data_IF_057912977255
#
_entry.id   IF_057912977255
#
_cell.length_a   1.000
_cell.length_b   1.000
_cell.length_c   1.000
_cell.angle_alpha   90.00
_cell.angle_beta   90.00
_cell.angle_gamma   90.00
#
_symmetry.space_group_name_H-M   'P 1'
#
loop_
_entity.id
_entity.type
_entity.pdbx_description
1 polymer ?
#
# COMPACT_ATOMS: atom_id res chain seq x y z
N UNK A 1 3.48 -0.27 30.73
CA UNK A 1 5.12 0.31 29.99
C UNK A 1 5.00 -0.37 28.80
N UNK A 2 4.75 -1.46 28.11
CA UNK A 2 4.85 -1.99 27.14
C UNK A 2 3.82 -1.25 25.62
N UNK A 3 2.75 -1.17 26.06
CA UNK A 3 1.60 -0.14 25.43
C UNK A 3 2.24 1.35 24.92
N UNK A 4 2.77 1.90 26.15
CA UNK A 4 3.31 3.37 25.74
C UNK A 4 4.69 2.66 24.65
N UNK A 5 5.76 2.04 25.60
CA UNK A 5 6.57 1.75 23.89
C UNK A 5 6.25 1.32 22.94
N UNK A 6 5.22 0.93 22.47
CA UNK A 6 4.28 0.78 21.37
C UNK A 6 3.65 1.86 20.66
N UNK A 7 2.97 2.72 21.00
CA UNK A 7 2.45 4.04 20.95
C UNK A 7 4.16 5.05 20.64
N UNK A 8 4.89 4.97 21.43
CA UNK A 8 5.92 5.51 21.06
C UNK A 8 7.01 5.44 19.62
N UNK A 9 7.07 4.04 19.44
CA UNK A 9 7.16 3.11 18.16
C UNK A 9 6.30 3.89 17.02
N UNK A 10 4.99 3.88 17.37
CA UNK A 10 4.50 4.06 16.25
C UNK A 10 4.42 6.10 15.88
N UNK A 11 4.55 6.31 17.20
CA UNK A 11 4.64 7.98 16.54
C UNK A 11 5.93 8.11 15.77
N UNK A 12 6.94 7.64 16.12
CA UNK A 12 8.47 7.58 15.25
C UNK A 12 8.62 7.34 14.07
N UNK A 13 7.32 6.42 14.14
CA UNK A 13 6.87 5.96 12.20
C UNK A 13 6.72 7.51 11.29
N UNK A 14 5.40 8.10 12.13
CA UNK A 14 5.27 9.45 11.80
C UNK A 14 6.02 10.39 11.37
N UNK A 15 7.63 10.23 12.04
CA UNK A 15 8.61 11.35 12.06
C UNK A 15 9.74 11.21 11.01
N UNK A 16 9.48 9.63 10.10
CA UNK A 16 10.60 9.33 9.57
C UNK A 16 10.56 10.18 8.49
N UNK A 17 9.48 10.49 7.47
CA UNK A 17 9.87 11.69 6.28
C UNK A 17 10.78 13.26 6.56
N UNK A 18 10.26 13.39 8.05
CA UNK A 18 11.19 14.78 8.34
C UNK A 18 12.09 14.61 8.45
N UNK A 19 12.39 13.34 9.13
CA UNK A 19 14.21 13.02 9.44
C UNK A 19 14.69 12.88 7.81
N UNK A 20 14.21 12.24 7.06
CA UNK A 20 15.47 12.35 5.85
C UNK A 20 15.27 13.71 5.34
N UNK A 21 13.82 14.32 5.26
CA UNK A 21 14.30 15.93 4.83
C UNK A 21 15.27 16.62 5.00
N UNK A 22 15.65 16.27 7.16
CA UNK A 22 16.80 16.60 7.65
C UNK A 22 18.07 16.44 7.37
N UNK A 23 18.56 14.77 6.77
CA UNK A 23 19.42 14.20 6.57
C UNK A 23 19.79 14.11 4.73
N UNK A 24 18.75 14.52 4.19
CA UNK A 24 19.10 14.30 2.49
C UNK A 24 20.11 15.79 2.52
N UNK A 25 20.15 17.34 2.57
CA UNK A 25 20.99 18.27 2.75
C UNK A 25 22.39 17.73 2.99
N UNK A 26 22.52 16.94 4.57
CA UNK A 26 23.78 16.23 4.73
C UNK A 26 24.57 15.42 3.93
N UNK A 27 23.93 14.58 3.24
CA UNK A 27 24.19 13.70 2.69
C UNK A 27 24.70 14.01 1.49
N UNK A 28 23.83 15.18 0.96
CA UNK A 28 24.64 15.79 -0.39
C UNK A 28 26.13 16.62 0.01
N UNK A 29 25.88 17.33 1.04
CA UNK A 29 27.48 17.67 1.33
C UNK A 29 28.55 16.80 1.15
N UNK A 30 28.50 15.81 1.59
CA UNK A 30 29.41 14.50 1.65
C UNK A 30 29.56 13.66 0.59
N UNK A 31 28.27 13.65 -0.61
CA UNK A 31 28.17 13.51 -1.81
C UNK A 31 29.38 13.42 -3.08
N UNK A 32 29.43 15.11 -2.86
CA UNK A 32 30.64 15.17 -4.02
C UNK A 32 32.32 14.95 -3.35
N UNK A 33 32.66 14.62 -2.22
CA UNK A 33 33.82 14.54 -1.91
C UNK A 33 33.45 12.80 -1.85
N UNK A 34 32.81 12.02 -1.68
CA UNK A 34 32.91 10.37 -1.63
C UNK A 34 32.87 9.69 -2.89
N UNK A 35 32.01 10.51 -4.40
CA UNK A 35 31.85 10.20 -5.61
C UNK A 35 32.46 11.30 -6.51
N UNK A 36 32.71 12.35 -6.21
CA UNK A 36 33.69 13.44 -7.38
C UNK A 36 32.41 13.96 -8.16
N UNK A 37 30.72 13.89 -7.82
CA UNK A 37 29.73 14.35 -8.82
C UNK A 37 28.99 15.68 -7.86
N UNK A 38 28.44 16.58 -8.85
CA UNK A 38 27.38 17.45 -8.17
C UNK A 38 26.51 16.74 -7.29
N UNK A 39 26.03 17.24 -6.18
CA UNK A 39 24.49 17.11 -5.89
C UNK A 39 23.87 17.48 -6.89
N UNK A 40 22.60 16.67 -7.04
CA UNK A 40 21.94 16.40 -8.11
C UNK A 40 20.81 17.78 -7.36
N UNK A 41 20.00 18.64 -8.23
CA UNK A 41 19.25 19.58 -8.34
C UNK A 41 17.66 19.57 -7.86
N UNK A 42 17.08 20.16 -7.10
CA UNK A 42 15.72 19.47 -6.66
C UNK A 42 15.18 19.59 -8.04
N UNK A 43 13.91 18.54 -8.33
CA UNK A 43 12.79 18.29 -9.35
C UNK A 43 13.94 17.78 -10.38
N UNK A 44 14.71 16.84 -10.36
CA UNK A 44 15.71 16.05 -11.24
C UNK A 44 15.14 14.97 -10.89
N UNK A 45 15.23 13.96 -11.68
CA UNK A 45 14.48 12.24 -11.74
C UNK A 45 16.16 11.48 -10.51
N UNK A 46 17.26 12.27 -10.45
CA UNK A 46 18.68 11.49 -9.92
C UNK A 46 17.88 12.15 -8.59
N UNK A 47 17.60 13.10 -7.96
CA UNK A 47 17.07 13.90 -6.99
C UNK A 47 16.36 12.81 -6.28
N UNK A 48 15.07 12.28 -6.93
CA UNK A 48 13.85 11.65 -6.38
C UNK A 48 14.61 10.38 -5.92
N UNK A 49 15.35 9.76 -6.90
CA UNK A 49 16.43 8.36 -6.39
C UNK A 49 17.11 8.55 -5.47
N UNK A 50 17.83 9.76 -5.27
CA UNK A 50 18.25 10.02 -3.93
C UNK A 50 17.25 9.59 -2.85
N UNK A 51 16.55 10.81 -2.96
CA UNK A 51 15.57 10.61 -2.05
C UNK A 51 14.89 9.30 -1.54
N UNK A 52 14.20 8.35 -2.35
CA UNK A 52 14.37 7.04 -2.10
C UNK A 52 14.83 6.09 -1.11
N UNK A 53 16.45 6.52 -1.64
CA UNK A 53 17.43 5.31 -1.35
C UNK A 53 17.58 6.16 0.23
N UNK A 54 17.43 7.01 0.18
CA UNK A 54 18.11 7.65 1.40
C UNK A 54 17.10 7.59 2.43
N UNK A 55 15.51 7.50 2.09
CA UNK A 55 14.27 6.94 2.95
C UNK A 55 13.94 5.35 3.19
N UNK A 56 14.74 4.63 2.15
CA UNK A 56 14.92 3.78 2.47
C UNK A 56 16.41 2.82 3.44
N UNK A 57 17.19 4.12 3.30
CA UNK A 57 18.23 3.44 4.57
C UNK A 57 17.70 4.11 5.89
N UNK A 58 17.12 5.03 5.94
CA UNK A 58 16.65 5.22 7.43
C UNK A 58 15.93 4.35 7.84
N UNK A 59 14.52 3.95 7.30
CA UNK A 59 13.46 3.08 7.86
C UNK A 59 13.78 1.69 7.98
N UNK A 60 14.87 1.22 7.13
CA UNK A 60 15.87 -0.10 7.20
C UNK A 60 16.29 -0.19 8.43
N UNK A 61 17.64 1.19 8.87
CA UNK A 61 18.06 1.08 10.19
C UNK A 61 17.03 1.26 10.90
N UNK A 62 15.38 2.05 11.18
CA UNK A 62 15.12 1.88 12.01
C UNK A 62 14.49 0.74 12.50
N UNK A 63 13.82 0.07 11.78
CA UNK A 63 13.74 -1.67 11.28
C UNK A 63 14.64 -2.61 12.00
N UNK A 64 15.66 -2.25 11.67
CA UNK A 64 17.16 -2.75 12.30
C UNK A 64 17.16 -2.34 13.59
N UNK A 65 17.42 -1.35 14.36
CA UNK A 65 17.21 -0.68 15.36
C UNK A 65 16.23 -1.85 16.69
N UNK A 66 14.61 -1.19 16.02
CA UNK A 66 13.41 -2.27 16.75
C UNK A 66 13.71 -3.53 17.18
N UNK A 67 13.97 -3.96 15.94
CA UNK A 67 14.45 -5.81 15.63
C UNK A 67 15.42 -5.77 16.41
N UNK A 68 16.69 -5.00 16.93
CA UNK A 68 17.56 -5.61 17.95
C UNK A 68 17.26 -5.32 19.16
N UNK A 69 16.15 -4.11 19.25
CA UNK A 69 15.93 -3.75 20.84
C UNK A 69 14.70 -4.87 20.85
N UNK A 70 14.02 -5.42 20.30
CA UNK A 70 13.11 -6.58 20.61
C UNK A 70 14.11 -8.16 20.39
N UNK A 71 14.89 -8.18 20.16
CA UNK A 71 15.79 -9.38 20.16
C UNK A 71 16.39 -8.86 21.96
N UNK A 72 17.09 -7.81 22.39
CA UNK A 72 17.91 -7.86 23.88
C UNK A 72 16.80 -7.11 24.84
N UNK A 73 16.15 -7.26 24.47
CA UNK A 73 15.02 -6.56 25.43
C UNK A 73 14.12 -7.63 25.80
N UNK A 74 14.15 -8.78 25.73
CA UNK A 74 13.29 -10.18 26.26
C UNK A 74 13.24 -9.95 27.69
N UNK A 75 12.74 -10.26 28.02
CA UNK A 75 12.50 -10.42 30.01
C UNK A 75 12.88 -11.84 30.38
N UNK A 76 14.15 -11.83 31.39
CA UNK A 76 14.99 -12.95 31.66
C UNK A 76 13.81 -14.39 31.48
N UNK A 77 13.78 -15.46 31.59
CA UNK A 77 13.13 -16.72 31.70
C UNK A 77 13.24 -17.75 33.09
N UNK A 78 12.28 -18.18 33.03
CA UNK A 78 12.83 -19.01 34.43
C UNK A 78 14.01 -20.00 34.42
N UNK A 79 14.36 -20.51 33.39
CA UNK A 79 15.32 -21.53 33.62
C UNK A 79 16.80 -20.59 33.47
N UNK A 80 16.71 -19.11 32.82
CA UNK A 80 17.63 -17.93 32.60
C UNK A 80 17.67 -17.64 34.84
N UNK A 81 16.85 -17.51 35.16
CA UNK A 81 16.80 -17.14 36.59
C UNK A 81 17.20 -18.15 37.33
N UNK A 82 17.34 -19.41 36.88
CA UNK A 82 17.76 -20.65 38.22
C UNK A 82 18.83 -20.82 37.58
N UNK A 83 19.55 -20.76 36.24
CA UNK A 83 20.92 -20.87 35.95
C UNK A 83 21.30 -22.02 35.32
N UNK A 84 20.24 -22.82 34.82
CA UNK A 84 19.86 -23.47 34.16
C UNK A 84 19.36 -23.39 32.58
N UNK A 85 19.87 -24.99 31.82
CA UNK A 85 19.38 -25.17 30.38
C UNK A 85 18.09 -25.51 30.44
N UNK A 86 16.95 -25.03 29.03
CA UNK A 86 15.81 -25.31 29.43
C UNK A 86 15.63 -27.01 29.20
N UNK A 87 16.63 -27.70 28.75
CA UNK A 87 16.70 -29.19 28.69
C UNK A 87 17.01 -29.69 29.97
N UNK A 88 17.25 -29.23 31.20
CA UNK A 88 17.49 -29.46 32.31
C UNK A 88 16.67 -30.64 33.03
N UNK A 89 17.02 -31.54 33.49
CA UNK A 89 16.38 -32.28 34.53
C UNK A 89 15.97 -32.23 35.94
N UNK A 90 14.50 -32.48 36.30
CA UNK A 90 14.24 -32.56 37.56
C UNK A 90 15.30 -32.46 38.62
N UNK A 91 16.17 -33.01 38.71
CA UNK A 91 17.58 -33.42 39.59
C UNK A 91 18.25 -32.09 40.13
N UNK A 92 18.88 -31.39 38.15
CA UNK A 92 19.36 -30.45 38.16
C UNK A 92 18.57 -29.11 38.76
N UNK A 93 17.18 -29.40 38.35
CA UNK A 93 16.67 -28.00 38.58
C UNK A 93 16.63 -27.80 40.39
N UNK A 94 16.66 -28.92 40.84
CA UNK A 94 16.39 -29.33 42.28
C UNK A 94 17.67 -28.53 43.04
N UNK A 95 18.96 -29.26 42.45
CA UNK A 95 19.90 -28.98 42.65
C UNK A 95 20.31 -27.51 42.56
N UNK A 96 20.08 -26.80 41.40
CA UNK A 96 19.98 -25.37 41.21
C UNK A 96 19.45 -24.74 42.05
N UNK A 97 17.61 -24.56 42.60
CA UNK A 97 17.00 -24.40 43.47
C UNK A 97 18.05 -24.04 45.08
N UNK A 98 18.56 -25.64 45.13
CA UNK A 98 18.53 -25.61 46.45
C UNK A 98 19.81 -24.71 47.15
N UNK A 99 21.03 -24.64 46.18
CA UNK A 99 22.35 -23.78 45.27
C UNK A 99 21.93 -21.79 45.35
N UNK A 100 20.64 -21.77 44.99
CA UNK A 100 20.60 -20.70 44.75
C UNK A 100 19.44 -20.31 46.12
N UNK A 101 19.09 -21.14 47.08
CA UNK A 101 18.16 -20.57 47.92
C UNK A 101 19.20 -20.43 49.45
N UNK A 102 20.29 -21.42 49.24
CA UNK A 102 21.23 -21.39 50.51
C UNK A 102 22.10 -19.92 50.33
N UNK A 103 22.29 -19.11 48.94
CA UNK A 103 23.12 -18.11 48.84
C UNK A 103 22.35 -16.62 48.89
N UNK A 104 21.10 -16.70 48.70
CA UNK A 104 19.73 -15.73 48.67
C UNK A 104 18.64 -15.61 49.59
N UNK A 105 18.95 -16.73 51.06
CA UNK A 105 18.39 -16.56 51.60
C UNK A 105 18.02 -15.36 52.43
N UNK A 106 16.83 -14.92 52.67
CA UNK A 106 16.05 -13.47 53.11
C UNK A 106 17.01 -13.71 54.45
N UNK A 107 17.28 -14.32 55.43
CA UNK A 107 17.87 -14.42 56.79
C UNK A 107 19.57 -13.87 56.47
N UNK A 108 19.95 -14.42 55.05
CA UNK A 108 21.53 -13.89 54.75
C UNK A 108 21.43 -12.72 53.89
N UNK A 109 20.76 -12.11 52.93
CA UNK A 109 20.80 -10.70 52.53
C UNK A 109 19.97 -9.71 52.85
N UNK A 110 19.12 -10.08 53.56
CA UNK A 110 18.02 -9.02 54.34
C UNK A 110 16.85 -8.62 52.97
N UNK A 111 16.13 -7.41 53.65
CA UNK A 111 14.95 -7.64 52.96
C UNK A 111 15.19 -7.05 51.01
N UNK A 112 16.32 -7.05 50.69
CA UNK A 112 16.52 -6.28 49.09
C UNK A 112 16.72 -7.74 48.45
N UNK A 113 16.53 -8.85 49.18
CA UNK A 113 17.02 -9.78 48.46
C UNK A 113 16.03 -10.84 48.15
N UNK A 114 14.12 -10.10 49.27
CA UNK A 114 13.25 -10.37 49.22
C UNK A 114 12.68 -10.94 47.76
N UNK A 115 12.65 -10.09 47.03
CA UNK A 115 11.87 -10.18 45.77
C UNK A 115 12.74 -10.68 44.86
N UNK A 116 14.07 -11.43 44.76
CA UNK A 116 14.65 -11.84 43.91
C UNK A 116 14.24 -13.57 44.44
N UNK A 117 14.26 -13.63 45.44
CA UNK A 117 13.55 -15.08 46.07
C UNK A 117 12.51 -15.14 45.77
N UNK A 118 11.77 -14.19 45.92
CA UNK A 118 10.28 -14.32 45.34
C UNK A 118 9.87 -15.10 44.03
N UNK A 119 10.53 -13.99 43.09
CA UNK A 119 10.72 -14.41 41.77
C UNK A 119 11.08 -16.20 41.18
N UNK A 120 12.50 -16.08 42.08
CA UNK A 120 13.05 -17.75 41.83
C UNK A 120 12.18 -18.98 42.63
N UNK A 121 11.29 -18.73 43.81
CA UNK A 121 10.43 -19.32 43.94
C UNK A 121 9.71 -19.86 43.33
N UNK A 122 8.91 -18.50 42.72
CA UNK A 122 7.87 -18.98 41.44
C UNK A 122 8.22 -19.70 40.31
N UNK A 123 9.47 -19.10 39.97
CA UNK A 123 10.14 -20.07 38.75
C UNK A 123 10.05 -21.70 39.18
N UNK A 124 10.76 -22.18 40.10
CA UNK A 124 10.79 -22.94 40.50
C UNK A 124 9.40 -23.79 40.66
N UNK A 125 8.65 -23.46 41.24
CA UNK A 125 7.35 -23.97 41.47
C UNK A 125 6.86 -23.90 40.40
N UNK A 126 6.73 -23.15 39.74
CA UNK A 126 6.77 -23.50 37.59
C UNK A 126 6.82 -24.29 36.68
N UNK A 127 8.29 -24.50 37.06
CA UNK A 127 9.30 -25.47 36.03
C UNK A 127 8.91 -27.08 36.93
N UNK A 128 9.08 -27.41 38.48
CA UNK A 128 8.33 -28.26 39.11
C UNK A 128 7.50 -29.33 38.25
N UNK A 129 6.22 -28.77 38.09
CA UNK A 129 4.89 -29.54 37.55
C UNK A 129 5.46 -29.74 36.38
N UNK A 130 5.42 -30.91 35.36
CA UNK A 130 5.47 -31.42 34.14
C UNK A 130 4.59 -30.95 33.54
N UNK A 131 3.35 -30.52 33.70
CA UNK A 131 1.98 -29.63 33.42
C UNK A 131 2.41 -28.15 33.22
N UNK A 132 2.83 -27.06 34.19
CA UNK A 132 2.67 -25.86 34.49
C UNK A 132 3.75 -25.71 33.78
N UNK A 133 5.31 -26.75 33.67
CA UNK A 133 6.41 -26.72 32.45
C UNK A 133 5.90 -26.14 31.48
N UNK A 134 4.95 -27.19 30.68
CA UNK A 134 4.30 -27.24 29.06
C UNK A 134 3.91 -25.80 28.95
N UNK A 135 2.82 -25.26 29.94
CA UNK A 135 1.86 -24.26 30.10
C UNK A 135 3.09 -22.87 29.92
N UNK A 136 4.07 -23.08 30.68
CA UNK A 136 5.09 -21.99 30.78
C UNK A 136 5.61 -21.85 29.21
N UNK A 137 6.00 -23.11 29.18
CA UNK A 137 7.22 -22.98 27.97
C UNK A 137 6.50 -22.72 27.07
N UNK A 138 5.17 -22.53 26.40
CA UNK A 138 4.61 -21.59 25.12
C UNK A 138 3.61 -20.95 25.42
N UNK A 139 3.21 -20.80 26.35
CA UNK A 139 2.78 -19.34 26.45
C UNK A 139 3.13 -18.27 27.45
N UNK A 140 4.05 -18.80 28.08
CA UNK A 140 5.09 -17.85 29.10
C UNK A 140 4.56 -17.98 30.65
N UNK A 141 4.92 -16.50 31.12
CA UNK A 141 4.52 -16.47 32.96
C UNK A 141 2.80 -16.49 32.88
N UNK A 142 1.91 -15.64 31.90
CA UNK A 142 0.76 -15.84 31.42
C UNK A 142 0.01 -16.43 31.86
N UNK A 143 0.62 -17.65 31.62
CA UNK A 143 0.02 -19.04 31.34
C UNK A 143 -0.07 -19.38 32.91
N UNK A 144 0.59 -19.29 33.96
CA UNK A 144 0.64 -19.42 35.11
C UNK A 144 -0.72 -18.87 35.52
N UNK A 145 -1.13 -17.92 35.59
CA UNK A 145 -1.95 -17.05 36.38
C UNK A 145 -3.71 -17.21 35.72
N UNK A 146 -3.64 -18.17 34.67
CA UNK A 146 -4.91 -19.10 34.16
C UNK A 146 -5.51 -20.06 35.79
N UNK A 147 -6.28 -19.56 36.51
CA UNK A 147 -6.96 -20.64 37.73
C UNK A 147 -7.66 -21.95 37.01
N UNK A 148 -8.32 -21.51 35.86
CA UNK A 148 -9.54 -22.34 35.60
C UNK A 148 -8.59 -23.49 34.73
N UNK A 149 -7.08 -23.70 35.02
CA UNK A 149 -6.53 -24.51 33.72
C UNK A 149 -5.47 -26.01 34.47
N UNK A 150 -5.62 -26.79 34.58
CA UNK A 150 -5.04 -27.98 35.19
C UNK A 150 -4.58 -28.90 34.37
N UNK A 151 -5.30 -29.12 33.45
CA UNK A 151 -5.22 -30.57 32.28
C UNK A 151 -4.09 -29.75 31.17
N UNK A 152 -3.35 -30.50 31.11
CA UNK A 152 -2.79 -30.00 29.15
C UNK A 152 -3.40 -29.51 28.38
N UNK A 153 -4.46 -30.50 28.47
CA UNK A 153 -5.83 -29.84 26.48
C UNK A 153 -6.23 -28.52 27.16
N UNK A 154 -6.70 -28.13 28.61
CA UNK A 154 -6.96 -26.66 29.01
C UNK A 154 -6.31 -25.60 28.75
N UNK A 155 -4.42 -25.91 29.16
CA UNK A 155 -4.17 -24.92 28.71
C UNK A 155 -3.95 -24.82 27.39
N UNK A 156 -3.51 -26.03 26.62
CA UNK A 156 -4.02 -25.65 24.76
C UNK A 156 -5.02 -24.96 24.44
N UNK A 157 -6.09 -25.31 25.38
CA UNK A 157 -7.51 -24.86 24.66
C UNK A 157 -6.99 -23.51 24.44
N UNK A 158 -7.23 -23.02 25.98
CA UNK A 158 -6.70 -21.51 26.23
C UNK A 158 -6.15 -20.38 25.71
N UNK A 159 -5.17 -21.43 25.55
CA UNK A 159 -3.47 -20.62 24.92
C UNK A 159 -4.25 -20.34 23.42
N UNK A 160 -5.06 -21.31 22.41
CA UNK A 160 -5.29 -21.29 21.13
C UNK A 160 -6.28 -19.94 21.34
N UNK A 161 -7.21 -20.40 22.41
CA UNK A 161 -8.49 -19.00 22.47
C UNK A 161 -7.82 -17.67 22.20
N UNK A 162 -6.43 -17.29 22.69
CA UNK A 162 -5.80 -16.14 23.56
C UNK A 162 -5.00 -15.94 22.23
N UNK A 163 -4.24 -16.87 21.20
CA UNK A 163 -3.84 -16.49 19.97
C UNK A 163 -4.97 -15.95 19.00
N UNK A 164 -5.58 -17.01 18.67
CA UNK A 164 -6.76 -16.64 17.73
C UNK A 164 -7.77 -15.29 17.90
N UNK A 165 -7.46 -14.72 19.41
CA UNK A 165 -7.57 -13.53 19.52
C UNK A 165 -6.82 -12.60 18.82
N UNK A 166 -5.88 -12.68 19.12
CA UNK A 166 -4.56 -11.69 18.64
C UNK A 166 -4.81 -11.62 17.18
N UNK A 167 -5.06 -12.66 16.28
CA UNK A 167 -4.90 -12.67 14.85
C UNK A 167 -7.01 -12.08 14.27
N UNK A 168 -7.57 -12.27 14.86
CA UNK A 168 -8.81 -11.64 14.85
C UNK A 168 -8.63 -10.15 14.93
N UNK A 169 -8.21 -9.83 16.26
CA UNK A 169 -7.98 -8.05 16.68
C UNK A 169 -7.11 -7.47 15.48
N UNK A 170 -5.82 -8.62 15.13
CA UNK A 170 -5.22 -7.80 13.34
C UNK A 170 -5.49 -7.67 12.34
N UNK A 171 -6.45 -8.99 12.04
CA UNK A 171 -7.19 -8.85 10.94
C UNK A 171 -8.26 -7.64 10.95
N UNK A 172 -9.15 -7.60 12.18
CA UNK A 172 -9.91 -6.52 11.57
C UNK A 172 -8.95 -5.19 11.94
N UNK A 173 -8.34 -5.01 12.46
CA UNK A 173 -7.41 -3.88 12.08
C UNK A 173 -7.28 -3.30 10.50
N UNK A 174 -6.75 -4.33 10.06
CA UNK A 174 -5.71 -4.38 8.75
C UNK A 174 -6.63 -4.28 7.86
N UNK A 175 -8.24 -4.96 7.93
CA UNK A 175 -9.43 -4.42 6.88
C UNK A 175 -9.65 -2.99 7.28
N UNK A 176 -9.82 -2.53 8.49
CA UNK A 176 -10.44 -1.41 8.91
C UNK A 176 -9.13 -0.13 8.19
N UNK A 177 -8.26 -0.28 8.45
CA UNK A 177 -7.06 0.26 7.87
C UNK A 177 -6.95 0.22 6.22
N UNK A 178 -7.44 -1.18 5.57
CA UNK A 178 -7.48 -0.84 4.47
C UNK A 178 -8.84 -0.29 4.11
N UNK A 179 -9.67 0.18 4.77
CA UNK A 179 -11.14 0.41 4.49
C UNK A 179 -10.97 1.99 4.52
N UNK A 180 -10.23 2.84 5.73
CA UNK A 180 -9.95 3.90 5.66
C UNK A 180 -8.48 4.39 4.59
N UNK A 181 -7.80 3.59 4.05
CA UNK A 181 -6.78 3.52 2.88
C UNK A 181 -7.38 3.28 1.71
N UNK A 182 -6.32 3.99 1.10
CA UNK A 182 -7.01 3.33 -0.32
C UNK A 182 -6.70 1.45 -0.50
N UNK A 183 -6.98 0.94 -1.21
CA UNK A 183 -6.34 -0.34 -1.34
C UNK A 183 -4.95 0.13 -2.06
N UNK A 184 -3.87 -0.47 -1.57
CA UNK A 184 -2.82 -0.60 -2.45
C UNK A 184 -2.32 -1.77 -2.24
N UNK A 185 -1.13 -2.04 -3.10
CA UNK A 185 -0.67 -3.62 -3.13
C UNK A 185 0.22 -3.97 -1.74
N UNK A 186 0.26 -2.86 -0.77
CA UNK A 186 0.83 -3.52 0.13
C UNK A 186 -0.23 -4.32 1.01
N UNK A 187 -1.29 -4.02 0.95
CA UNK A 187 -2.45 -4.80 2.01
C UNK A 187 -1.89 -6.72 1.52
N UNK A 188 -2.40 -6.84 0.26
CA UNK A 188 -1.50 -8.14 0.25
C UNK A 188 -0.52 -8.68 0.97
N UNK A 189 0.24 -8.53 1.17
CA UNK A 189 1.91 -8.29 2.09
C UNK A 189 1.59 -8.59 2.99
N UNK A 190 0.49 -7.72 3.78
CA UNK A 190 0.59 -7.65 4.96
C UNK A 190 -0.01 -9.09 5.45
N UNK A 191 -1.28 -9.36 5.00
CA UNK A 191 -1.73 -10.99 4.83
C UNK A 191 -1.13 -12.05 4.85
N UNK A 192 -0.36 -11.68 3.66
CA UNK A 192 0.77 -13.24 3.55
C UNK A 192 1.81 -13.34 4.80
N UNK A 193 2.20 -12.24 5.35
CA UNK A 193 3.42 -12.35 6.33
C UNK A 193 2.26 -12.79 7.34
N UNK A 194 0.85 -12.29 7.80
CA UNK A 194 0.20 -12.59 9.32
C UNK A 194 -0.36 -13.59 8.78
N UNK A 195 -0.01 -14.57 7.61
CA UNK A 195 -0.30 -15.98 7.75
C UNK A 195 0.65 -16.63 7.91
N UNK A 196 1.71 -16.75 7.32
CA UNK A 196 3.14 -17.06 7.53
C UNK A 196 3.38 -17.15 9.48
N UNK A 197 3.32 -15.83 10.25
CA UNK A 197 3.22 -15.28 11.24
C UNK A 197 2.69 -16.78 12.04
N UNK A 198 0.66 -16.60 11.82
CA UNK A 198 0.53 -17.88 12.43
C UNK A 198 0.45 -19.21 12.04
N UNK A 199 0.99 -19.68 10.89
CA UNK A 199 1.68 -20.91 10.27
C UNK A 199 3.04 -21.36 11.65
N UNK A 200 3.82 -19.86 11.76
CA UNK A 200 5.15 -20.31 12.92
C UNK A 200 4.23 -20.48 14.16
N UNK A 201 3.69 -19.71 14.77
CA UNK A 201 3.29 -19.77 15.81
C UNK A 201 2.54 -21.20 16.27
N UNK A 202 1.95 -21.50 14.94
CA UNK A 202 1.35 -23.00 15.34
C UNK A 202 2.33 -23.92 15.42
N UNK A 203 3.22 -23.56 14.55
CA UNK A 203 4.35 -24.59 14.50
C UNK A 203 5.48 -24.55 16.06
N UNK A 204 5.49 -23.37 16.88
CA UNK A 204 5.75 -23.62 18.17
C UNK A 204 4.76 -23.93 19.41
N UNK A 205 3.37 -23.80 18.79
CA UNK A 205 2.63 -24.42 19.76
C UNK A 205 2.51 -26.17 19.90
N UNK A 206 2.62 -26.96 18.46
CA UNK A 206 2.63 -28.10 18.42
C UNK A 206 4.00 -28.87 18.64
N UNK A 207 4.84 -28.25 18.53
CA UNK A 207 6.54 -28.78 18.77
C UNK A 207 6.71 -29.29 19.83
N UNK A 208 7.19 -30.41 20.40
CA UNK A 208 7.46 -30.65 22.26
C UNK A 208 8.59 -29.36 22.45
N UNK A 209 8.06 -29.32 23.95
CA UNK A 209 9.42 -27.79 24.35
C UNK A 209 10.09 -28.79 25.49
N UNK A 210 11.52 -28.62 26.17
CA UNK A 210 12.15 -28.26 25.53
C UNK A 210 12.68 -29.12 23.83
N UNK A 211 12.83 -28.07 22.63
CA UNK A 211 12.98 -28.18 21.76
C UNK A 211 14.39 -29.13 21.84
N UNK A 212 15.32 -30.02 21.11
CA UNK A 212 16.30 -30.84 21.56
C UNK A 212 17.55 -29.93 20.80
N UNK A 213 18.44 -29.80 21.68
CA UNK A 213 19.58 -28.55 21.34
C UNK A 213 20.11 -29.04 19.65
N UNK A 214 19.97 -27.73 19.11
CA UNK A 214 19.53 -28.40 17.56
C UNK A 214 21.38 -28.23 17.40
N UNK A 215 21.93 -29.55 16.77
CA UNK A 215 23.19 -30.02 16.02
C UNK A 215 22.62 -30.02 14.81
N UNK A 216 21.72 -29.85 14.57
CA UNK A 216 21.04 -29.43 13.02
C UNK A 216 22.35 -27.93 12.21
N UNK A 217 22.89 -27.84 11.34
CA UNK A 217 23.16 -27.28 10.42
C UNK A 217 22.24 -26.60 9.87
N UNK A 218 22.30 -25.09 9.44
CA UNK A 218 21.20 -23.80 9.37
C UNK A 218 20.78 -24.61 7.49
N UNK A 219 20.99 -25.34 7.09
CA UNK A 219 21.25 -26.24 6.18
C UNK A 219 19.40 -26.86 6.51
N UNK A 220 19.87 -27.32 7.30
CA UNK A 220 19.08 -28.72 8.20
C UNK A 220 17.49 -27.64 8.57
N UNK A 221 17.92 -26.88 8.85
CA UNK A 221 16.38 -26.11 8.99
C UNK A 221 15.81 -25.71 8.36
N UNK A 222 16.22 -25.01 7.31
CA UNK A 222 16.13 -24.17 5.86
C UNK A 222 15.33 -25.38 5.33
N UNK A 223 16.02 -26.48 4.81
CA UNK A 223 15.57 -27.51 4.10
C UNK A 223 15.53 -28.75 4.51
N UNK A 224 14.47 -28.45 5.73
CA UNK A 224 14.05 -29.85 7.00
C UNK A 224 13.04 -30.67 5.78
N UNK A 225 13.85 -32.16 5.24
CA UNK A 225 13.09 -33.13 5.34
C UNK A 225 11.51 -33.81 6.09
N UNK A 226 10.66 -33.24 5.64
CA UNK A 226 8.88 -33.84 6.65
C UNK A 226 9.17 -34.61 7.22
N UNK A 227 9.80 -35.94 6.87
CA UNK A 227 9.86 -37.20 7.74
C UNK A 227 10.65 -37.38 8.68
N UNK A 228 12.28 -36.29 8.97
CA UNK A 228 12.49 -36.67 9.98
C UNK A 228 12.30 -35.57 11.21
N UNK A 229 11.96 -36.40 12.66
CA UNK A 229 10.71 -35.79 13.66
C UNK A 229 11.93 -34.98 14.66
N UNK A 230 12.62 -34.41 14.34
CA UNK A 230 13.80 -33.18 14.50
C UNK A 230 13.56 -31.71 13.66
N UNK A 231 12.38 -31.23 13.59
CA UNK A 231 12.35 -29.89 13.09
C UNK A 231 13.18 -28.64 14.08
N UNK A 232 14.21 -28.31 13.81
CA UNK A 232 14.78 -27.62 14.86
C UNK A 232 14.28 -26.34 13.61
N UNK A 233 13.42 -25.31 14.47
CA UNK A 233 13.14 -24.00 14.15
C UNK A 233 14.37 -22.95 14.02
N UNK A 234 14.31 -22.39 12.60
CA UNK A 234 15.48 -21.44 12.18
C UNK A 234 15.94 -20.72 13.68
N UNK A 235 14.58 -20.51 14.37
CA UNK A 235 14.60 -19.16 15.80
C UNK A 235 15.41 -20.00 16.66
N UNK A 236 15.17 -21.14 16.85
CA UNK A 236 15.99 -22.07 17.95
C UNK A 236 17.28 -22.75 17.88
N UNK A 237 18.05 -22.43 16.09
CA UNK A 237 18.80 -22.54 15.79
C UNK A 237 19.82 -20.57 16.17
N UNK A 238 19.08 -19.57 16.35
CA UNK A 238 19.66 -18.46 16.49
C UNK A 238 19.65 -17.86 17.62
N UNK A 239 18.97 -18.84 18.41
CA UNK A 239 18.86 -18.50 19.90
C UNK A 239 18.27 -19.41 20.25
N UNK A 240 19.42 -20.28 21.31
CA UNK A 240 18.71 -21.62 21.53
C UNK A 240 18.85 -21.81 23.25
N UNK A 241 19.40 -20.34 23.32
CA UNK A 241 18.84 -20.09 25.21
C UNK A 241 17.09 -19.37 25.28
N UNK A 242 16.25 -19.44 24.70
CA UNK A 242 15.20 -18.94 24.15
C UNK A 242 14.16 -20.04 24.43
N UNK A 243 12.92 -19.68 24.95
CA UNK A 243 11.42 -20.39 25.08
C UNK A 243 10.80 -20.08 23.99
N UNK A 244 10.09 -21.30 23.20
CA UNK A 244 8.69 -21.22 22.97
C UNK A 244 8.08 -19.31 22.46
N UNK A 245 7.51 -19.41 24.16
CA UNK A 245 6.43 -18.45 24.14
C UNK A 245 7.33 -16.54 23.56
N UNK A 246 9.09 -16.72 23.55
CA UNK A 246 9.77 -16.17 23.51
C UNK A 246 9.58 -15.99 22.01
N UNK A 247 9.65 -16.89 21.34
CA UNK A 247 9.90 -16.78 20.12
C UNK A 247 8.91 -16.28 19.38
N UNK A 248 7.55 -16.73 19.97
CA UNK A 248 6.22 -16.24 19.28
C UNK A 248 6.21 -14.81 19.23
N UNK A 249 6.53 -14.20 21.03
CA UNK A 249 6.92 -12.41 20.95
C UNK A 249 7.43 -12.14 19.84
N UNK A 250 8.58 -12.38 19.78
CA UNK A 250 9.68 -12.00 18.94
C UNK A 250 8.96 -11.84 17.62
N UNK A 251 8.28 -12.86 17.40
CA UNK A 251 7.97 -13.10 15.90
C UNK A 251 6.45 -12.10 15.33
N UNK A 252 5.75 -11.78 16.80
CA UNK A 252 4.59 -10.65 16.64
C UNK A 252 5.71 -9.07 16.49
N UNK A 253 6.29 -9.29 17.27
CA UNK A 253 7.36 -7.83 17.30
C UNK A 253 7.61 -7.81 15.47
N UNK A 254 8.25 -8.96 14.74
CA UNK A 254 8.76 -8.84 13.67
C UNK A 254 7.67 -8.84 12.85
N UNK A 255 6.41 -9.08 13.20
CA UNK A 255 5.55 -8.63 12.08
C UNK A 255 5.09 -7.47 12.41
N UNK A 256 4.90 -6.71 13.02
CA UNK A 256 4.39 -4.96 13.37
C UNK A 256 5.69 -4.49 13.07
N UNK A 257 6.39 -4.44 13.13
CA UNK A 257 7.83 -3.82 12.79
C UNK A 257 8.24 -3.97 11.03
N UNK A 258 7.41 -5.11 10.28
CA UNK A 258 7.79 -5.31 8.98
C UNK A 258 6.19 -4.72 8.08
N UNK A 259 5.89 -5.12 8.73
CA UNK A 259 4.06 -4.46 8.38
C UNK A 259 3.92 -2.81 8.72
N UNK A 260 4.46 -2.11 9.08
CA UNK A 260 4.95 -0.76 9.19
C UNK A 260 5.97 -0.26 8.18
N UNK A 261 7.02 -1.21 8.21
CA UNK A 261 8.35 -0.76 7.39
C UNK A 261 7.64 -0.59 5.82
N UNK A 262 6.51 -1.96 5.27
CA UNK A 262 6.22 -2.47 4.35
C UNK A 262 5.18 -1.13 3.54
N UNK A 263 3.93 -0.50 4.97
CA UNK A 263 3.13 0.79 4.52
C UNK A 263 3.94 1.59 4.15
N UNK A 264 4.46 2.02 5.00
CA UNK A 264 5.23 3.40 4.36
C UNK A 264 6.76 3.41 3.47
N UNK A 265 7.29 2.42 3.22
CA UNK A 265 8.23 1.95 2.49
C UNK A 265 7.51 1.56 0.80
N UNK A 266 7.11 0.53 0.76
CA UNK A 266 6.07 0.40 -0.61
C UNK A 266 5.67 1.71 -1.15
N UNK A 267 4.93 2.43 -0.93
CA UNK A 267 3.99 3.52 -1.60
C UNK A 267 5.67 4.64 -1.80
N UNK A 268 6.36 4.96 -1.51
CA UNK A 268 7.60 5.56 -1.75
C UNK A 268 8.29 5.26 -2.85
N UNK A 269 8.94 4.05 -2.87
CA UNK A 269 9.59 2.68 -4.06
C UNK A 269 8.74 3.15 -5.24
N UNK A 270 7.64 2.11 -4.93
CA UNK A 270 6.55 2.25 -6.02
C UNK A 270 5.64 2.58 -6.16
N UNK A 271 5.80 4.20 -6.59
CA UNK A 271 4.36 4.67 -6.48
C UNK A 271 3.57 4.26 -7.49
N UNK A 272 2.40 4.49 -7.44
CA UNK A 272 1.43 3.83 -8.31
C UNK A 272 1.15 5.12 -9.62
N UNK A 273 0.97 4.30 -10.62
CA UNK A 273 1.23 5.22 -11.82
C UNK A 273 -0.38 5.99 -11.37
N UNK A 274 -0.60 7.77 -12.01
CA UNK A 274 -1.45 8.29 -12.44
C UNK A 274 -2.24 7.26 -13.95
N UNK A 275 -3.56 7.67 -13.61
CA UNK A 275 -4.47 7.13 -14.75
C UNK A 275 -3.71 7.74 -15.90
N UNK A 276 -3.32 8.55 -16.12
CA UNK A 276 -2.58 9.09 -17.69
C UNK A 276 -1.33 8.19 -17.75
N UNK A 277 -0.64 8.00 -16.71
CA UNK A 277 0.39 7.25 -17.29
C UNK A 277 0.10 5.71 -17.05
N UNK A 278 -0.82 5.25 -16.41
CA UNK A 278 -1.43 3.97 -16.75
C UNK A 278 -1.79 3.56 -17.86
N UNK A 279 -3.02 4.19 -18.53
CA UNK A 279 -2.99 4.06 -19.82
C UNK A 279 -1.89 4.03 -20.95
N UNK A 280 -0.77 4.92 -21.03
CA UNK A 280 0.41 5.23 -21.51
C UNK A 280 0.97 3.40 -21.17
N UNK A 281 1.19 3.37 -20.07
CA UNK A 281 1.95 2.20 -20.09
C UNK A 281 1.11 0.71 -20.47
N UNK A 282 -0.17 0.57 -20.66
CA UNK A 282 -0.82 -0.38 -20.89
C UNK A 282 -1.09 -0.46 -22.62
N UNK A 283 -1.24 0.69 -23.21
CA UNK A 283 -1.13 1.07 -24.65
C UNK A 283 0.55 0.60 -25.21
N UNK A 284 1.71 0.57 -24.49
CA UNK A 284 2.67 0.55 -24.65
C UNK A 284 3.37 -0.81 -24.63
N UNK A 285 2.88 -1.77 -23.54
CA UNK A 285 2.90 -3.14 -23.69
C UNK A 285 1.90 -4.19 -24.57
N UNK A 286 0.43 -3.43 -24.86
CA UNK A 286 -0.11 -3.86 -25.31
C UNK A 286 0.26 -4.24 -27.01
N UNK A 287 1.00 -2.73 -27.31
CA UNK A 287 1.58 -2.71 -28.76
C UNK A 287 3.35 -3.41 -28.62
N UNK A 288 3.51 -3.87 -27.87
CA UNK A 288 4.77 -4.60 -27.75
C UNK A 288 4.52 -6.39 -28.10
N UNK A 289 3.45 -6.89 -27.03
CA UNK A 289 2.96 -7.87 -27.50
C UNK A 289 2.09 -8.55 -28.51
N UNK A 290 1.55 -7.15 -29.64
CA UNK A 290 1.15 -7.51 -30.69
C UNK A 290 1.82 -7.33 -31.69
N UNK A 291 3.09 -6.80 -31.51
CA UNK A 291 4.67 -6.44 -32.53
C UNK A 291 5.44 -8.34 -32.24
N UNK A 292 4.83 -8.70 -31.21
CA UNK A 292 5.58 -9.74 -30.64
C UNK A 292 4.98 -11.22 -31.42
N UNK A 293 3.53 -10.94 -31.45
CA UNK A 293 2.08 -11.98 -31.99
C UNK A 293 2.50 -11.73 -33.15
N UNK A 294 2.47 -10.90 -34.13
CA UNK A 294 3.11 -10.39 -35.62
C UNK A 294 4.23 -11.64 -36.18
N UNK A 295 5.34 -10.83 -34.90
CA UNK A 295 6.93 -11.55 -35.20
C UNK A 295 6.16 -13.25 -35.67
N UNK A 296 5.72 -13.67 -34.40
CA UNK A 296 5.80 -15.47 -34.58
C UNK A 296 4.88 -15.93 -35.44
N UNK A 297 3.59 -14.94 -35.65
CA UNK A 297 2.76 -15.22 -36.67
C UNK A 297 3.55 -15.37 -38.41
N UNK A 298 4.42 -14.40 -38.38
CA UNK A 298 4.91 -14.83 -39.60
C UNK A 298 6.74 -15.47 -39.39
N UNK A 299 7.15 -15.53 -38.63
CA UNK A 299 7.90 -17.09 -38.30
C UNK A 299 7.07 -18.60 -38.88
N UNK A 300 5.79 -18.12 -38.00
CA UNK A 300 5.04 -19.75 -38.51
C UNK A 300 4.65 -19.84 -39.57
N UNK A 301 4.58 -19.14 -40.36
CA UNK A 301 3.95 -19.17 -42.01
C UNK A 301 4.99 -19.26 -42.92
N UNK A 302 5.81 -18.62 -42.41
CA UNK A 302 7.52 -18.44 -43.20
C UNK A 302 8.01 -20.46 -43.14
N UNK A 303 7.67 -20.48 -41.83
CA UNK A 303 8.01 -22.76 -41.60
C UNK A 303 7.01 -23.18 -42.58
N UNK A 304 5.85 -23.42 -42.20
CA UNK A 304 5.04 -23.85 -43.00
C UNK A 304 5.46 -23.78 -44.70
N UNK A 305 5.60 -22.83 -44.71
CA UNK A 305 5.71 -22.42 -46.59
C UNK A 305 7.05 -23.22 -46.98
N UNK A 306 8.22 -22.90 -46.01
CA UNK A 306 9.08 -24.01 -46.55
C UNK A 306 9.38 -25.28 -46.05
N UNK A 307 8.10 -25.87 -45.39
CA UNK A 307 8.14 -27.11 -45.34
C UNK A 307 6.88 -27.52 -46.49
N UNK A 308 6.08 -26.99 -47.18
CA UNK A 308 5.59 -26.79 -48.28
C UNK A 308 5.94 -27.32 -49.25
N UNK A 309 6.87 -26.23 -49.37
CA UNK A 309 7.69 -26.25 -50.85
C UNK A 309 8.60 -27.24 -50.78
N UNK A 310 9.11 -27.14 -49.72
CA UNK A 310 10.05 -28.70 -49.12
C UNK A 310 9.34 -30.19 -49.30
N UNK A 311 7.81 -30.41 -49.05
CA UNK A 311 7.15 -31.65 -49.66
C UNK A 311 7.03 -31.35 -51.08
N UNK A 312 6.54 -29.95 -51.78
CA UNK A 312 6.38 -29.98 -53.18
C UNK A 312 7.68 -30.17 -53.96
N UNK A 313 8.83 -30.09 -53.67
CA UNK A 313 10.33 -30.04 -53.94
C UNK A 313 10.66 -31.73 -54.35
N UNK A 314 10.16 -32.65 -53.83
CA UNK A 314 10.62 -33.51 -53.70
C UNK A 314 9.93 -34.56 -54.78
N UNK A 315 10.39 -33.86 -56.16
CA UNK A 315 10.58 -35.24 -56.78
C UNK A 315 11.88 -35.60 -57.10
N UNK A 316 11.25 -36.53 -55.86
CA UNK A 316 12.35 -37.91 -55.91
C UNK A 316 14.05 -37.03 -55.03
N UNK A 317 13.83 -37.28 -53.48
CA UNK A 317 15.31 -36.69 -52.89
C UNK A 317 14.79 -37.47 -51.81
N UNK A 318 16.28 -38.60 -51.23
CA UNK A 318 15.95 -39.46 -50.60
C UNK A 318 16.31 -38.86 -48.96
N UNK A 319 15.74 -39.27 -48.02
CA UNK A 319 15.81 -38.23 -46.69
C UNK A 319 16.51 -39.29 -45.59
N UNK A 320 17.61 -38.87 -45.51
CA UNK A 320 18.63 -39.48 -44.53
C UNK A 320 18.33 -40.20 -43.01
N UNK A 321 16.77 -39.98 -43.01
CA UNK A 321 16.32 -40.76 -41.45
C UNK A 321 14.39 -41.68 -41.83
N UNK A 322 13.69 -40.91 -43.10
CA UNK A 322 12.06 -41.69 -43.39
C UNK A 322 12.51 -42.56 -44.58
N UNK A 323 13.34 -42.79 -45.58
CA UNK A 323 13.46 -43.77 -46.56
C UNK A 323 12.52 -42.92 -47.72
N UNK A 324 12.29 -43.75 -48.60
CA UNK A 324 11.65 -43.51 -49.94
C UNK A 324 10.15 -43.50 -49.56
N UNK A 325 9.46 -42.10 -50.34
CA UNK A 325 8.06 -42.41 -50.11
C UNK A 325 7.40 -42.82 -51.15
N UNK A 326 6.49 -44.03 -51.31
CA UNK A 326 5.77 -44.55 -52.63
C UNK A 326 5.24 -43.87 -53.47
N UNK A 327 5.44 -43.64 -54.59
CA UNK A 327 4.64 -42.29 -55.57
C UNK A 327 3.28 -43.61 -56.09
N UNK A 328 1.99 -42.78 -55.42
CA UNK A 328 0.53 -43.01 -55.47
C UNK A 328 0.15 -41.84 -55.32
N UNK A 329 -1.08 -41.83 -56.61
CA UNK A 329 -1.79 -40.79 -57.06
C UNK A 329 -2.18 -40.00 -55.95
N UNK A 330 -3.26 -40.57 -54.81
CA UNK A 330 -3.38 -39.90 -53.39
C UNK A 330 -2.85 -38.66 -52.81
N UNK A 331 -0.79 -39.19 -53.07
CA UNK A 331 0.03 -37.83 -52.32
C UNK A 331 -0.57 -36.82 -53.43
N UNK A 332 -0.70 -36.69 -54.58
CA UNK A 332 -1.12 -35.45 -55.53
C UNK A 332 -2.53 -34.93 -54.89
N UNK A 333 -3.58 -35.56 -54.81
CA UNK A 333 -4.62 -35.32 -54.68
C UNK A 333 -4.87 -34.76 -52.58
N UNK A 334 -3.82 -35.25 -51.71
CA UNK A 334 -3.54 -34.58 -50.31
C UNK A 334 -2.94 -33.24 -50.58
N UNK A 335 -1.59 -33.33 -50.97
CA UNK A 335 -0.98 -32.21 -51.92
C UNK A 335 -1.79 -30.90 -52.09
N UNK A 336 -2.77 -30.82 -52.86
CA UNK A 336 -3.92 -29.98 -53.55
C UNK A 336 -4.61 -29.80 -52.66
N UNK A 337 -5.32 -30.81 -51.93
CA UNK A 337 -6.15 -30.74 -50.39
C UNK A 337 -5.61 -29.62 -49.82
N UNK A 338 -4.56 -30.21 -49.20
CA UNK A 338 -3.80 -29.34 -48.31
C UNK A 338 -3.31 -27.93 -48.54
N UNK A 339 -3.27 -27.66 -49.50
CA UNK A 339 -2.55 -26.49 -50.45
C UNK A 339 -3.84 -25.29 -50.80
N UNK A 340 -5.20 -26.21 -50.79
CA UNK A 340 -5.89 -25.70 -50.49
C UNK A 340 -6.77 -24.82 -49.72
N UNK A 341 -6.29 -25.73 -48.61
CA UNK A 341 -6.94 -25.33 -46.86
C UNK A 341 -5.59 -24.16 -46.38
N UNK A 342 -4.34 -24.33 -47.71
CA UNK A 342 -3.17 -23.19 -46.73
C UNK A 342 -3.97 -22.58 -47.50
N UNK A 343 -4.62 -21.93 -48.56
CA UNK A 343 -4.80 -20.95 -49.59
C UNK A 343 -5.80 -20.28 -48.75
N UNK A 344 -7.03 -20.76 -47.78
CA UNK A 344 -7.97 -20.96 -47.38
C UNK A 344 -7.27 -20.09 -45.65
N UNK A 345 -6.43 -20.32 -45.46
CA UNK A 345 -5.75 -19.93 -44.17
C UNK A 345 -4.87 -18.98 -44.70
N UNK A 346 -4.43 -18.55 -45.77
CA UNK A 346 -3.69 -17.62 -46.09
C UNK A 346 -4.90 -16.46 -46.31
N UNK A 347 -5.54 -16.40 -46.66
CA UNK A 347 -6.54 -16.01 -47.36
C UNK A 347 -7.77 -15.21 -45.69
N UNK A 348 -7.65 -16.20 -44.96
CA UNK A 348 -8.01 -15.87 -43.82
C UNK A 348 -7.02 -14.99 -42.68
N UNK A 349 -5.65 -15.20 -42.80
CA UNK A 349 -4.86 -14.77 -41.95
C UNK A 349 -5.05 -13.14 -43.01
N UNK A 350 -5.29 -13.15 -44.26
CA UNK A 350 -4.56 -11.81 -44.74
C UNK A 350 -6.16 -10.76 -44.54
N UNK A 351 -7.14 -11.48 -44.59
CA UNK A 351 -8.17 -10.83 -44.17
C UNK A 351 -8.70 -10.78 -42.39
N UNK A 352 -7.80 -11.37 -41.76
CA UNK A 352 -7.49 -11.03 -40.21
C UNK A 352 -6.79 -10.18 -40.28
N UNK A 353 -5.28 -9.78 -41.09
CA UNK A 353 -4.50 -8.68 -40.51
C UNK A 353 -4.77 -7.45 -41.29
N UNK A 354 -5.78 -7.33 -42.65
CA UNK A 354 -5.84 -6.33 -43.18
C UNK A 354 -7.83 -5.94 -42.41
N UNK A 355 -8.09 -6.82 -41.10
CA UNK A 355 -8.86 -6.39 -40.43
C UNK A 355 -10.23 -6.42 -40.76
N UNK A 356 -10.96 -7.88 -40.85
CA UNK A 356 -12.31 -8.21 -41.22
C UNK A 356 -13.37 -7.51 -40.63
N UNK A 357 -14.58 -7.66 -41.02
CA UNK A 357 -15.26 -6.67 -40.25
C UNK A 357 -15.30 -6.36 -38.94
N UNK A 358 -14.83 -7.32 -38.22
CA UNK A 358 -14.59 -7.04 -36.82
C UNK A 358 -13.95 -5.66 -36.54
N UNK A 359 -12.29 -5.46 -37.25
CA UNK A 359 -11.95 -4.32 -37.04
C UNK A 359 -12.67 -3.62 -37.31
N UNK A 360 -13.22 -2.84 -38.94
CA UNK A 360 -14.17 -1.67 -39.29
C UNK A 360 -15.08 -1.62 -38.14
N UNK A 361 -15.79 -3.28 -37.22
CA UNK A 361 -17.10 -2.66 -36.45
C UNK A 361 -16.42 -2.05 -34.77
N UNK A 362 -15.25 -2.97 -34.60
CA UNK A 362 -14.39 -1.92 -33.83
C UNK A 362 -14.25 -0.70 -34.10
N UNK A 363 -13.38 -0.13 -35.06
CA UNK A 363 -13.58 0.89 -35.48
C UNK A 363 -14.61 2.28 -35.66
N UNK A 364 -15.65 1.78 -36.23
CA UNK A 364 -16.59 1.87 -36.29
C UNK A 364 -17.67 2.09 -35.04
N UNK A 365 -17.27 1.28 -34.05
CA UNK A 365 -17.72 1.39 -32.26
C UNK A 365 -16.95 2.44 -31.65
N UNK A 366 -15.35 2.43 -31.87
CA UNK A 366 -14.51 3.73 -31.30
C UNK A 366 -15.04 4.56 -31.72
N UNK A 367 -15.73 4.72 -32.84
CA UNK A 367 -16.09 6.46 -33.94
C UNK A 367 -17.57 6.94 -33.12
N UNK A 368 -18.32 6.00 -32.90
CA UNK A 368 -19.24 6.11 -32.67
C UNK A 368 -19.77 6.40 -31.23
N UNK A 369 -18.71 5.64 -30.37
CA UNK A 369 -18.28 6.67 -28.70
C UNK A 369 -17.65 7.67 -28.52
N UNK A 370 -16.87 7.89 -29.66
CA UNK A 370 -15.73 9.15 -29.76
C UNK A 370 -17.09 10.68 -29.97
N UNK A 371 -17.81 10.19 -31.12
CA UNK A 371 -18.88 11.13 -31.30
C UNK A 371 -19.96 11.12 -30.32
N UNK A 372 -20.35 10.61 -29.48
CA UNK A 372 -20.89 10.15 -28.16
C UNK A 372 -20.00 11.03 -27.20
N UNK A 373 -19.31 10.59 -26.83
CA UNK A 373 -18.37 11.71 -25.87
C UNK A 373 -18.09 13.46 -26.41
N UNK A 374 -18.10 13.76 -27.39
CA UNK A 374 -18.11 14.84 -28.38
C UNK A 374 -19.38 15.49 -28.18
N UNK A 375 -20.79 14.79 -28.53
CA UNK A 375 -21.89 15.43 -28.18
C UNK A 375 -22.41 15.38 -26.70
N UNK A 376 -21.99 14.87 -25.87
CA UNK A 376 -21.61 14.82 -24.54
C UNK A 376 -20.96 15.98 -23.82
N UNK A 377 -19.69 16.19 -24.50
CA UNK A 377 -19.33 17.88 -24.16
C UNK A 377 -20.02 19.03 -25.02
N UNK A 378 -20.38 19.05 -26.32
CA UNK A 378 -21.35 19.66 -26.83
C UNK A 378 -22.52 20.00 -26.55
N UNK A 379 -23.41 19.02 -25.65
CA UNK A 379 -24.29 18.88 -24.84
C UNK A 379 -24.17 19.72 -23.66
N UNK A 380 -23.31 19.26 -22.64
CA UNK A 380 -23.16 19.97 -21.25
C UNK A 380 -22.52 21.26 -21.53
N UNK A 381 -21.81 21.80 -22.63
CA UNK A 381 -22.04 23.17 -23.19
C UNK A 381 -23.26 23.58 -23.55
N UNK A 382 -23.90 23.06 -24.00
CA UNK A 382 -25.03 24.25 -24.20
C UNK A 382 -26.23 23.57 -23.34
N UNK A 383 -26.44 23.19 -22.27
CA UNK A 383 -26.74 22.76 -20.86
C UNK A 383 -26.32 24.17 -19.99
N UNK A 384 -25.08 24.48 -19.74
CA UNK A 384 -24.42 25.28 -19.50
C UNK A 384 -24.85 26.67 -20.24
N UNK A 385 -24.68 26.83 -21.10
CA UNK A 385 -25.50 28.29 -22.14
C UNK A 385 -26.92 28.18 -21.35
N UNK A 386 -27.85 27.06 -21.49
CA UNK A 386 -29.21 27.34 -21.34
C UNK A 386 -28.93 27.42 -20.09
N UNK A 387 -28.56 27.50 -18.96
CA UNK A 387 -28.80 26.95 -17.49
C UNK A 387 -28.51 28.92 -17.59
N UNK A 388 -27.12 29.30 -17.69
CA UNK A 388 -26.51 30.75 -18.11
C UNK A 388 -27.52 31.54 -18.29
N UNK A 389 -28.42 31.04 -19.94
CA UNK A 389 -29.43 32.36 -20.33
C UNK A 389 -31.10 31.87 -19.55
N UNK A 390 -30.96 30.57 -18.38
CA UNK A 390 -32.17 31.02 -17.73
C UNK A 390 -31.67 31.22 -16.15
N UNK A 391 -30.74 31.76 -15.64
CA UNK A 391 -30.21 31.99 -14.20
C UNK A 391 -30.06 33.98 -15.06
N UNK A 392 -30.36 34.16 -16.33
CA UNK A 392 -30.23 35.34 -16.55
C UNK A 392 -31.29 36.06 -16.47
N UNK A 393 -32.61 35.01 -17.29
CA UNK A 393 -33.87 35.53 -17.37
C UNK A 393 -34.68 35.21 -16.05
N UNK A 394 -34.40 34.56 -14.67
CA UNK A 394 -34.67 34.60 -13.71
C UNK A 394 -34.21 35.86 -12.81
N UNK A 395 -33.44 36.14 -13.25
CA UNK A 395 -32.51 38.02 -12.82
C UNK A 395 -33.37 39.23 -13.63
N UNK A 396 -33.68 39.09 -14.67
CA UNK A 396 -34.08 39.70 -15.51
C UNK A 396 -35.92 40.37 -14.87
N UNK A 397 -36.63 38.66 -14.28
CA UNK A 397 -38.14 38.43 -13.58
C UNK A 397 -37.95 39.29 -12.15
N UNK A 398 -36.63 38.78 -12.12
CA UNK A 398 -36.52 39.48 -10.06
C UNK A 398 -36.67 41.13 -9.84
N UNK A 399 -35.59 41.64 -11.35
CA UNK A 399 -35.24 42.82 -11.49
C UNK A 399 -36.65 43.64 -12.07
N UNK A 400 -37.52 43.15 -12.92
CA UNK A 400 -39.31 43.60 -12.93
C UNK A 400 -40.07 43.52 -11.93
N UNK A 401 -40.12 42.27 -10.98
CA UNK A 401 -41.11 42.25 -10.05
C UNK A 401 -40.52 43.30 -8.83
N UNK A 402 -39.19 43.65 -8.53
CA UNK A 402 -38.72 44.49 -7.68
C UNK A 402 -39.10 45.83 -7.93
N UNK A 403 -39.00 46.15 -9.52
CA UNK A 403 -39.94 47.30 -10.24
C UNK A 403 -41.37 48.09 -9.89
N UNK A 404 -41.92 46.64 -9.61
CA UNK A 404 -43.51 47.23 -9.85
C UNK A 404 -43.79 46.92 -8.13
N UNK A 405 -43.00 46.61 -7.40
CA UNK A 405 -43.26 46.38 -5.82
C UNK A 405 -43.50 47.76 -5.12
N UNK A 406 -42.60 48.94 -5.61
CA UNK A 406 -42.67 50.09 -4.59
C UNK A 406 -43.95 51.07 -4.97
N UNK A 407 -44.94 50.94 -4.04
CA UNK A 407 -45.41 52.18 -3.77
C UNK A 407 -45.07 53.64 -4.02
N UNK A 408 -45.45 54.26 -5.34
CA UNK A 408 -45.32 55.89 -5.32
C UNK A 408 -46.16 56.13 -4.44
N UNK A 409 -45.78 57.27 -3.32
CA UNK A 409 -46.07 57.73 -2.60
C UNK A 409 -46.49 57.47 -0.60
N UNK A 410 -45.94 59.20 -0.24
CA UNK A 410 -45.76 59.37 0.53
C UNK A 410 -44.73 58.31 1.69
N UNK A 411 -43.53 59.18 1.93
CA UNK A 411 -43.36 59.39 3.41
C UNK A 411 -42.17 60.66 3.68
N UNK A 412 -42.92 61.59 3.54
CA UNK A 412 -42.28 62.86 4.43
C UNK A 412 -42.75 62.97 5.86
N UNK A 413 -41.47 62.66 6.57
CA UNK A 413 -42.18 63.03 8.41
C UNK A 413 -40.91 62.74 9.44
N UNK A 414 -39.81 63.65 9.85
CA UNK A 414 -38.88 64.15 10.97
C UNK A 414 -38.56 62.94 11.31
N UNK A 415 -37.00 63.51 12.21
CA UNK A 415 -35.92 62.38 12.21
C UNK A 415 -36.36 62.08 13.79
N UNK A 416 -37.44 61.94 14.53
CA UNK A 416 -37.71 60.73 15.59
C UNK A 416 -38.67 59.38 15.38
N UNK A 417 -38.53 59.34 14.04
CA UNK A 417 -39.65 58.10 14.05
C UNK A 417 -38.81 56.90 13.18
N UNK A 418 -37.02 57.44 13.26
CA UNK A 418 -36.39 57.08 12.44
C UNK A 418 -35.20 56.24 13.91
N UNK A 419 -35.12 57.08 14.99
CA UNK A 419 -34.11 56.74 15.89
C UNK A 419 -34.96 55.92 16.72
N UNK A 420 -36.74 55.86 17.15
CA UNK A 420 -37.54 54.57 17.85
C UNK A 420 -37.06 52.90 17.23
N UNK A 421 -37.37 52.99 15.58
CA UNK A 421 -37.23 52.22 14.79
C UNK A 421 -35.76 50.88 15.29
N UNK A 422 -34.89 52.12 15.11
CA UNK A 422 -33.43 51.45 15.44
C UNK A 422 -32.71 51.02 16.79
N UNK A 423 -33.70 51.39 17.65
CA UNK A 423 -33.21 51.11 19.38
C UNK A 423 -33.91 49.86 19.76
N UNK A 424 -35.16 49.51 18.40
CA UNK A 424 -35.62 48.69 18.80
C UNK A 424 -35.76 47.00 18.16
N UNK A 425 -34.29 47.56 17.78
CA UNK A 425 -33.48 46.38 16.92
C UNK A 425 -32.03 46.10 16.61
N UNK A 426 -31.53 46.40 18.20
CA UNK A 426 -30.36 46.33 19.00
C UNK A 426 -29.16 47.01 18.12
N UNK A 427 -29.01 47.91 17.68
CA UNK A 427 -28.40 48.51 17.13
C UNK A 427 -27.12 49.27 17.38
N UNK A 428 -26.59 49.57 18.07
CA UNK A 428 -25.70 50.18 18.71
C UNK A 428 -25.49 51.53 17.85
N UNK A 429 -26.22 52.48 18.55
CA UNK A 429 -26.06 54.36 18.49
C UNK A 429 -24.64 54.78 18.77
N UNK A 430 -23.70 55.15 18.03
CA UNK A 430 -22.73 55.68 18.07
C UNK A 430 -22.69 57.39 18.03
N UNK A 431 -22.47 58.14 19.25
CA UNK A 431 -22.25 59.47 19.20
C UNK A 431 -21.59 60.25 18.49
N UNK A 432 -22.00 61.08 17.27
CA UNK A 432 -21.61 61.89 16.20
C UNK A 432 -21.04 63.27 17.24
N UNK A 433 -20.34 63.63 17.26
CA UNK A 433 -19.68 64.77 17.82
C UNK A 433 -20.09 65.61 15.94
N UNK A 434 -20.53 66.64 16.74
CA UNK A 434 -20.65 67.91 15.30
C UNK A 434 -18.91 69.07 15.35
N UNK A 435 -18.90 69.09 13.92
CA UNK A 435 -17.76 70.17 13.65
C UNK A 435 -17.52 70.63 12.31
N UNK A 436 -18.48 71.55 11.95
CA UNK A 436 -18.39 72.41 10.57
C UNK A 436 -17.21 73.32 10.62
N UNK A 437 -16.32 73.80 9.71
CA UNK A 437 -15.82 74.69 9.42
C UNK A 437 -15.31 74.47 7.79
N UNK A 438 -14.35 74.84 6.53
CA UNK A 438 -15.50 76.10 6.36
C UNK A 438 -13.98 76.34 5.14
N UNK A 439 -13.90 76.33 4.12
CA UNK A 439 -13.00 76.96 2.72
C UNK A 439 -12.33 76.45 2.52
N UNK A 440 -11.25 75.72 1.31
CA UNK A 440 -11.14 76.77 0.37
C UNK A 440 -10.52 76.66 -0.75
N UNK A 441 -10.63 77.33 -2.15
CA UNK A 441 -10.01 77.02 -2.72
C UNK A 441 -9.09 76.00 -3.75
N UNK A 442 -8.89 75.76 -4.87
CA UNK A 442 -7.63 75.59 -5.74
C UNK A 442 -7.46 74.43 -6.87
N UNK A 443 -7.87 74.99 -8.12
CA UNK A 443 -7.25 74.48 -9.30
C UNK A 443 -6.50 73.64 -9.60
N UNK A 444 -7.40 72.84 -10.90
CA UNK A 444 -5.42 72.31 -11.81
C UNK A 444 -6.74 70.47 -12.39
N UNK A 445 -7.09 70.54 -13.42
CA UNK A 445 -6.26 70.37 -14.92
C UNK A 445 -6.08 68.82 -14.92
N UNK A 446 -6.19 67.33 -15.66
CA UNK A 446 -7.18 67.75 -17.14
C UNK A 446 -7.15 66.60 -17.91
N UNK A 447 -8.24 66.42 -18.38
CA UNK A 447 -8.52 65.66 -19.79
C UNK A 447 -8.52 64.33 -19.93
N UNK A 448 -9.48 63.16 -20.07
CA UNK A 448 -10.04 63.22 -20.77
C UNK A 448 -10.13 62.12 -21.81
N UNK A 449 -11.05 61.25 -22.26
CA UNK A 449 -11.30 60.28 -23.17
C UNK A 449 -12.55 61.00 -23.68
N UNK A 450 -13.14 60.93 -25.13
CA UNK A 450 -14.24 60.38 -25.19
C UNK A 450 -14.30 59.86 -26.50
N UNK A 451 -15.55 58.95 -27.15
CA UNK A 451 -16.38 59.20 -28.36
C UNK A 451 -16.67 57.77 -28.84
N UNK A 452 -17.69 56.98 -28.36
CA UNK A 452 -19.10 56.84 -28.92
C UNK A 452 -19.03 56.99 -30.75
N UNK A 453 -19.51 55.64 -31.43
CA UNK A 453 -20.05 55.69 -32.37
C UNK A 453 -20.72 56.07 -32.54
N UNK A 454 -21.44 56.32 -33.92
CA UNK A 454 -23.20 56.25 -34.42
C UNK A 454 -23.48 55.49 -35.84
N UNK A 455 -24.31 54.58 -35.38
CA UNK A 455 -25.26 54.44 -36.23
C UNK A 455 -24.85 54.25 -37.65
N UNK A 456 -26.00 53.02 -38.46
CA UNK A 456 -26.59 52.36 -39.92
C UNK A 456 -27.08 53.29 -40.07
N UNK A 457 -26.91 53.27 -41.46
CA UNK A 457 -28.11 53.76 -42.46
C UNK A 457 -27.71 52.82 -43.95
N UNK A 458 -28.58 52.04 -44.55
CA UNK A 458 -28.87 51.04 -45.16
C UNK A 458 -29.35 51.75 -46.80
N UNK A 459 -28.69 52.09 -47.97
CA UNK A 459 -29.38 52.13 -49.00
C UNK A 459 -28.62 51.45 -50.16
N UNK A 460 -30.26 50.62 -50.51
CA UNK A 460 -30.03 49.49 -52.07
C UNK A 460 -31.18 50.27 -52.90
N UNK A 461 -30.38 50.51 -53.97
CA UNK A 461 -31.03 50.49 -55.12
C UNK A 461 -30.07 50.64 -56.91
N UNK A 462 -30.24 49.96 -57.47
CA UNK A 462 -29.87 49.97 -59.08
C UNK A 462 -29.11 51.13 -60.07
N UNK A 463 -28.45 50.31 -60.88
CA UNK A 463 -28.51 49.95 -61.93
C UNK A 463 -27.74 50.39 -62.96
N UNK A 464 -26.44 49.14 -63.73
CA UNK A 464 -26.52 48.89 -64.66
C UNK A 464 -26.65 47.40 -65.33
N UNK A 465 -26.98 47.59 -66.95
CA UNK A 465 -27.91 46.38 -67.20
C UNK A 465 -28.85 45.85 -67.17
#
# INVERSE_FOLDING_TARGET
MAALSGITKLLFWNFLPNLVRYLLPYIHQVYPYVFGRPPPKQGTADFARHYRLTYLLVVVSYAVYTLYGAAVTVEPNYYQMLGIEPTADDNTLKAAFRQFARRYHPDRVGPDGEGLFIQVRDAYEALKSPVKRFAYDRFGPDALEWSQCSTLREYIRHGLLQATGFYILTVSLLILLSALGRPGPVAYWRYILLALVGVYEMLFILNPSPAPAATSSLSSALFADPTLGTQTSLFAVLWPHRVAYQHVRCLHSLFMTCSFALSNVVPVLFPSPTPEMQEHYIINEAKQILLQSNAISLEATTQVQTLLHAAHGTQGATFPFLGELPHDRAADDVVNALAAELENLLLETQMRADGGPLRSAVENAIERKMRERERERLGEKSWDRDRDRDRDRDRDRDRDRDRQAWPRGAFGGTPAAEVAWMQRHGIPVGVVNSGVDRFELGSGSGYASPGRRPAYVRGRSRSLG
#
